data_IF_647728354823
#
_entry.id   IF_647728354823
#
_cell.length_a   1.000
_cell.length_b   1.000
_cell.length_c   1.000
_cell.angle_alpha   90.00
_cell.angle_beta   90.00
_cell.angle_gamma   90.00
#
_symmetry.space_group_name_H-M   'P 1'
#
loop_
_entity.id
_entity.type
_entity.pdbx_description
1 polymer ?
#
# COMPACT_ATOMS: atom_id res chain seq x y z
N UNK A 1 22.37 13.16 -0.52
CA UNK A 1 22.73 12.62 -1.45
C UNK A 1 21.84 11.80 -1.53
N UNK A 2 20.94 11.78 -3.00
CA UNK A 2 19.63 10.65 -2.70
C UNK A 2 20.41 9.65 -2.91
N UNK A 3 19.86 8.19 -1.93
CA UNK A 3 20.36 6.92 -2.17
C UNK A 3 19.38 5.98 -3.20
N UNK A 4 19.98 4.96 -3.66
CA UNK A 4 18.96 4.03 -4.10
C UNK A 4 18.90 3.09 -3.88
N UNK A 5 17.55 2.22 -3.98
CA UNK A 5 17.24 0.90 -3.74
C UNK A 5 18.33 0.23 -4.48
N UNK A 6 17.96 -1.31 -4.19
CA UNK A 6 18.68 -2.81 -4.89
C UNK A 6 18.57 -2.69 -6.39
N UNK A 7 17.20 -2.17 -7.10
CA UNK A 7 16.85 -1.99 -7.98
C UNK A 7 17.31 -0.58 -8.72
N UNK A 8 17.73 0.13 -8.34
CA UNK A 8 18.45 1.37 -9.21
C UNK A 8 17.33 2.79 -8.34
N UNK A 9 16.07 2.45 -8.05
CA UNK A 9 15.50 3.01 -7.94
C UNK A 9 15.69 4.42 -6.96
N UNK A 10 15.09 5.66 -7.01
CA UNK A 10 15.57 6.72 -6.02
C UNK A 10 14.56 6.41 -4.95
N UNK A 11 15.05 6.69 -3.59
CA UNK A 11 14.51 6.72 -1.89
C UNK A 11 14.96 8.53 -1.57
N UNK A 12 13.67 8.90 -1.13
CA UNK A 12 14.36 10.18 -0.66
C UNK A 12 14.48 9.81 0.73
N UNK A 13 15.36 8.97 0.94
CA UNK A 13 16.32 8.91 2.49
C UNK A 13 17.40 8.87 2.48
N UNK A 14 18.51 9.19 3.72
CA UNK A 14 19.56 9.59 4.12
C UNK A 14 20.32 8.30 4.15
N UNK A 15 19.53 7.37 4.68
CA UNK A 15 19.87 5.83 5.38
C UNK A 15 20.17 4.60 4.45
N UNK A 16 21.28 4.46 3.83
CA UNK A 16 21.27 2.82 3.30
C UNK A 16 20.51 1.64 4.47
N UNK A 17 20.75 1.83 5.80
CA UNK A 17 20.17 0.66 6.58
C UNK A 17 18.30 1.09 6.96
N UNK A 18 18.36 2.15 6.48
CA UNK A 18 16.50 2.48 6.54
C UNK A 18 16.11 1.32 5.12
N UNK A 19 17.08 1.77 4.08
CA UNK A 19 16.96 1.35 2.76
C UNK A 19 16.32 -0.38 2.42
N UNK A 20 17.71 -0.81 3.02
CA UNK A 20 17.13 -2.00 3.12
C UNK A 20 16.79 -2.88 4.37
N UNK A 21 15.90 -2.14 5.17
CA UNK A 21 15.19 -2.70 6.06
C UNK A 21 13.71 -2.91 5.24
N UNK A 22 13.67 -1.39 4.48
CA UNK A 22 12.31 -1.47 3.37
C UNK A 22 12.19 -2.43 2.33
N UNK A 23 13.43 -2.97 1.79
CA UNK A 23 13.75 -3.68 0.97
C UNK A 23 13.74 -5.38 1.65
N UNK A 24 13.95 -5.60 2.77
CA UNK A 24 13.74 -6.87 3.17
C UNK A 24 12.19 -7.45 3.20
N UNK A 25 11.15 -5.80 4.08
CA UNK A 25 9.70 -5.72 3.90
C UNK A 25 9.41 -6.22 2.54
N UNK A 26 10.01 -5.77 1.84
CA UNK A 26 9.21 -5.95 0.15
C UNK A 26 9.28 -7.75 -0.40
N UNK A 27 11.10 -7.99 -0.14
CA UNK A 27 10.96 -9.47 -0.12
C UNK A 27 9.99 -10.05 0.34
N UNK A 28 9.81 -9.67 2.02
CA UNK A 28 9.01 -10.71 2.55
C UNK A 28 7.56 -10.68 2.40
N UNK A 29 7.30 -9.59 2.31
CA UNK A 29 5.75 -9.63 1.42
C UNK A 29 6.00 -10.13 -0.01
N UNK A 30 7.22 -10.01 -0.76
CA UNK A 30 6.71 -10.90 -2.33
C UNK A 30 6.94 -12.10 -1.82
N UNK A 31 7.62 -12.90 -1.12
CA UNK A 31 7.97 -14.20 -0.78
C UNK A 31 6.58 -14.84 0.40
N UNK A 32 5.85 -13.85 0.85
CA UNK A 32 4.64 -15.05 1.71
C UNK A 32 4.95 -15.30 2.82
N UNK A 33 6.50 -14.46 3.22
CA UNK A 33 7.04 -15.06 4.47
C UNK A 33 7.19 -13.62 5.81
N UNK A 34 7.17 -14.66 6.73
CA UNK A 34 6.98 -13.50 7.55
C UNK A 34 6.02 -12.47 7.96
N UNK A 35 5.82 -11.55 8.85
CA UNK A 35 4.94 -10.45 8.78
C UNK A 35 5.91 -9.17 8.43
N UNK A 36 5.38 -8.78 7.15
CA UNK A 36 6.42 -7.65 6.38
C UNK A 36 6.08 -6.12 7.23
N UNK A 37 4.56 -6.37 7.59
CA UNK A 37 4.24 -5.03 8.51
C UNK A 37 5.13 -4.94 9.95
N UNK A 38 5.66 -5.89 10.33
CA UNK A 38 6.48 -5.78 11.38
C UNK A 38 7.48 -5.18 11.20
N UNK A 39 8.27 -5.60 10.12
CA UNK A 39 9.79 -5.32 9.83
C UNK A 39 9.71 -3.53 9.37
N UNK A 40 8.36 -3.49 8.83
CA UNK A 40 8.02 -1.56 8.77
C UNK A 40 7.88 -1.08 9.66
N UNK A 41 7.32 -1.76 10.93
CA UNK A 41 6.77 -1.07 11.91
C UNK A 41 7.86 -0.53 12.78
N UNK A 42 9.41 -2.07 12.58
CA UNK A 42 10.46 -1.63 13.37
C UNK A 42 11.11 -0.33 12.70
N UNK A 43 11.33 -0.11 11.50
CA UNK A 43 11.95 0.77 10.53
C UNK A 43 11.32 2.03 10.66
N UNK A 44 9.84 1.87 10.56
CA UNK A 44 9.35 3.73 11.08
C UNK A 44 9.43 3.95 12.26
N UNK A 45 9.52 2.82 13.66
CA UNK A 45 9.86 3.76 14.76
C UNK A 45 11.59 4.16 14.99
N UNK A 46 12.64 3.50 14.21
CA UNK A 46 14.06 4.26 13.80
C UNK A 46 13.96 5.42 13.28
N UNK A 47 12.80 5.35 11.84
CA UNK A 47 13.00 6.08 10.80
C UNK A 47 11.72 6.64 10.26
N UNK A 48 11.19 7.65 11.27
CA UNK A 48 9.64 7.93 11.02
C UNK A 48 9.65 8.97 9.64
N UNK A 49 10.75 9.22 8.95
CA UNK A 49 10.92 10.25 7.81
C UNK A 49 10.66 9.22 6.86
N UNK A 50 10.47 8.01 6.87
CA UNK A 50 10.69 7.51 5.65
C UNK A 50 9.43 6.96 5.33
N UNK A 51 9.68 7.88 3.85
CA UNK A 51 8.04 8.47 3.25
C UNK A 51 7.81 6.95 2.77
N UNK A 52 8.55 5.94 1.53
CA UNK A 52 8.20 4.70 1.16
C UNK A 52 7.65 3.71 2.39
N UNK A 53 8.48 3.70 3.22
CA UNK A 53 7.88 2.81 4.17
C UNK A 53 6.34 3.16 4.87
N UNK A 54 5.74 4.35 4.79
CA UNK A 54 4.53 4.37 5.40
C UNK A 54 3.85 4.49 4.17
N UNK A 55 4.23 4.69 2.87
CA UNK A 55 3.37 4.16 2.04
C UNK A 55 3.26 2.66 1.60
N UNK A 56 4.27 1.63 1.58
CA UNK A 56 4.45 0.76 1.33
C UNK A 56 3.37 0.17 2.56
N UNK A 57 3.68 0.62 3.95
CA UNK A 57 2.59 -0.02 5.11
C UNK A 57 1.70 0.14 4.80
N UNK A 58 0.80 1.43 4.42
CA UNK A 58 -0.98 1.65 4.29
C UNK A 58 -0.91 0.75 2.71
N UNK A 59 -0.29 0.48 1.92
CA UNK A 59 -0.48 -0.29 0.62
C UNK A 59 -0.22 -2.01 1.01
N UNK A 60 0.09 -2.09 1.91
CA UNK A 60 0.02 -3.58 2.32
C UNK A 60 -1.19 -3.69 3.29
N UNK A 61 -1.30 -2.70 4.12
CA UNK A 61 -3.04 -2.80 4.94
C UNK A 61 -4.32 -2.53 3.90
N UNK A 62 -4.28 -1.96 2.81
CA UNK A 62 -5.42 -1.76 1.81
C UNK A 62 -5.44 -3.52 1.25
N UNK A 63 -4.20 -3.81 0.52
CA UNK A 63 -4.22 -5.24 0.08
C UNK A 63 -5.09 -6.51 1.05
N UNK A 64 -4.84 -6.10 2.03
CA UNK A 64 -5.76 -7.54 3.43
C UNK A 64 -7.34 -7.24 3.44
N UNK A 65 -7.58 -6.12 2.72
CA UNK A 65 -8.85 -5.70 2.75
C UNK A 65 -9.72 -6.22 3.75
N UNK A 66 -9.35 -6.22 5.28
CA UNK A 66 -9.67 -6.75 6.33
C UNK A 66 -10.14 -5.25 6.86
N UNK A 67 -11.32 -4.72 7.23
CA UNK A 67 -11.73 -3.68 7.82
C UNK A 67 -10.92 -3.04 9.56
N UNK A 68 -10.59 -4.35 10.04
CA UNK A 68 -10.29 -4.25 11.42
C UNK A 68 -8.25 -3.15 10.96
N UNK A 69 -8.09 -3.09 9.57
CA UNK A 69 -6.91 -2.17 9.33
C UNK A 69 -6.95 -1.18 8.59
N UNK A 70 -7.87 -1.03 8.50
CA UNK A 70 -8.67 0.73 7.93
C UNK A 70 -8.17 1.72 8.63
N UNK A 71 -8.21 1.59 9.77
CA UNK A 71 -7.64 3.07 10.94
C UNK A 71 -6.20 3.05 10.83
N UNK A 72 -5.31 1.73 10.83
CA UNK A 72 -4.30 1.92 10.65
C UNK A 72 -3.59 2.23 9.09
N UNK A 73 -4.16 1.84 8.13
CA UNK A 73 -4.28 2.44 6.84
C UNK A 73 -3.90 3.38 6.59
N UNK A 74 -4.97 4.62 7.91
CA UNK A 74 -5.39 5.80 7.39
C UNK A 74 -3.98 6.60 7.99
N UNK A 75 -3.62 6.09 9.48
CA UNK A 75 -2.69 6.16 10.08
C UNK A 75 -1.30 6.94 9.00
N UNK A 76 -0.80 5.57 8.93
CA UNK A 76 0.10 5.57 7.72
C UNK A 76 0.12 6.10 6.70
N UNK A 77 -1.20 6.43 6.05
CA UNK A 77 -1.51 6.95 4.69
C UNK A 77 -1.22 8.44 5.15
N UNK A 78 -1.55 9.38 6.36
CA UNK A 78 -1.39 10.63 6.92
C UNK A 78 -0.17 10.61 7.33
N UNK A 79 0.97 9.51 7.62
CA UNK A 79 2.14 9.83 7.55
C UNK A 79 3.01 10.30 6.49
N UNK A 80 2.52 9.69 5.43
CA UNK A 80 3.06 9.29 4.21
C UNK A 80 2.60 11.28 3.56
N UNK A 81 1.69 11.49 3.80
CA UNK A 81 1.38 12.53 2.86
C UNK A 81 1.91 14.13 4.34
N UNK A 82 2.27 14.07 4.93
CA UNK A 82 2.73 14.52 5.75
C UNK A 82 4.09 15.21 5.67
N UNK A 83 4.62 14.01 5.08
CA UNK A 83 6.33 13.61 4.41
C UNK A 83 6.67 14.09 2.78
N UNK A 84 5.09 14.41 1.96
CA UNK A 84 4.87 14.38 0.40
C UNK A 84 5.87 15.44 -0.05
N UNK A 85 6.24 16.56 0.70
CA UNK A 85 7.10 17.74 0.48
C UNK A 85 8.18 17.19 0.65
N UNK A 86 8.94 15.87 1.43
CA UNK A 86 10.19 15.57 0.88
C UNK A 86 10.78 14.54 -0.40
N UNK A 87 9.27 14.20 -0.47
CA UNK A 87 9.03 12.59 -1.32
C UNK A 87 9.45 12.98 -3.00
N UNK A 88 9.82 11.91 -3.35
CA UNK A 88 10.40 12.16 -5.13
C UNK A 88 9.27 11.75 -5.60
N UNK A 89 9.33 11.85 -6.97
CA UNK A 89 8.30 11.71 -7.88
C UNK A 89 7.40 10.22 -7.43
N UNK A 90 7.94 8.93 -7.35
CA UNK A 90 7.66 7.40 -7.15
C UNK A 90 7.13 7.70 -5.92
N UNK A 91 7.79 7.76 -4.84
CA UNK A 91 6.95 8.03 -3.50
C UNK A 91 5.47 8.80 -3.83
N UNK A 92 5.53 9.89 -4.02
CA UNK A 92 4.26 10.50 -4.75
C UNK A 92 3.17 10.07 -5.54
N UNK A 93 3.53 9.16 -6.10
CA UNK A 93 3.01 8.17 -7.12
C UNK A 93 2.44 7.19 -6.09
N UNK A 94 2.99 6.18 -5.35
CA UNK A 94 2.44 5.95 -3.94
C UNK A 94 1.73 5.94 -3.22
N UNK A 95 1.70 7.38 -2.56
CA UNK A 95 1.10 7.79 -1.88
C UNK A 95 -0.43 8.42 -2.42
N UNK A 96 -0.58 9.06 -3.66
CA UNK A 96 -1.67 9.07 -4.33
C UNK A 96 -2.53 7.47 -4.66
N UNK A 97 -1.66 6.49 -4.95
CA UNK A 97 -2.33 5.41 -5.28
C UNK A 97 -3.18 5.01 -3.60
N UNK A 98 -2.63 4.76 -2.98
CA UNK A 98 -3.05 4.66 -1.48
C UNK A 98 -4.14 5.64 -0.96
N UNK A 99 -4.10 6.76 -1.52
CA UNK A 99 -5.36 7.85 -1.07
C UNK A 99 -6.43 7.50 -2.31
N UNK A 100 -6.41 7.20 -3.45
CA UNK A 100 -7.82 6.87 -4.24
C UNK A 100 -8.05 5.26 -3.41
N UNK A 101 -7.08 4.57 -3.48
CA UNK A 101 -7.57 3.40 -2.67
C UNK A 101 -8.56 3.52 -1.15
N UNK A 102 -8.39 4.56 -0.58
CA UNK A 102 -9.15 4.87 0.85
C UNK A 102 -10.20 5.78 0.41
N UNK A 103 -10.59 6.58 -1.20
CA UNK A 103 -11.60 6.85 -1.06
C UNK A 103 -12.01 5.97 -1.95
N UNK A 104 -12.07 4.80 -2.20
CA UNK A 104 -12.89 4.11 -3.08
C UNK A 104 -12.64 4.07 -4.42
N UNK A 105 -11.45 5.39 -4.71
CA UNK A 105 -11.44 4.97 -6.53
C UNK A 105 -10.48 4.32 -6.58
N UNK A 106 -11.14 2.81 -6.94
CA UNK A 106 -10.08 1.61 -7.41
C UNK A 106 -9.27 1.84 -8.68
N UNK A 107 -9.69 2.63 -10.08
CA UNK A 107 -9.30 2.43 -11.21
C UNK A 107 -8.09 3.78 -10.85
N UNK A 108 -8.49 4.87 -10.28
CA UNK A 108 -6.88 5.81 -9.91
C UNK A 108 -6.36 5.06 -9.15
N UNK A 109 -6.30 4.34 -8.39
CA UNK A 109 -5.69 3.32 -7.33
C UNK A 109 -4.83 2.54 -7.92
N UNK A 110 -5.56 1.74 -9.14
CA UNK A 110 -4.88 0.93 -9.42
C UNK A 110 -3.95 1.37 -10.51
N UNK A 111 -4.42 2.85 -11.78
CA UNK A 111 -3.04 3.02 -12.66
C UNK A 111 -2.19 3.54 -11.94
N UNK A 112 -1.93 4.02 -10.42
CA UNK A 112 -1.31 5.00 -9.67
C UNK A 112 -0.29 3.99 -8.96
N UNK A 113 -0.74 2.77 -8.68
CA UNK A 113 -0.48 1.83 -8.47
C UNK A 113 0.26 1.16 -9.36
N UNK A 114 0.51 1.09 -10.72
CA UNK A 114 1.30 0.60 -11.62
C UNK A 114 2.74 0.99 -11.24
N UNK A 115 3.19 2.03 -11.27
CA UNK A 115 4.28 2.51 -10.84
C UNK A 115 5.12 1.75 -9.47
N UNK A 116 4.18 1.63 -8.55
CA UNK A 116 5.12 0.28 -7.85
C UNK A 116 5.46 -0.89 -7.63
N UNK A 117 5.24 -1.65 -9.04
CA UNK A 117 5.26 -2.83 -9.07
C UNK A 117 6.53 -3.11 -10.32
N UNK A 118 5.94 -2.06 -11.01
CA UNK A 118 7.41 -1.66 -12.56
C UNK A 118 8.61 -2.44 -11.89
N UNK A 119 9.29 -2.13 -10.70
CA UNK A 119 10.04 -2.07 -10.37
C UNK A 119 11.01 -4.01 -10.30
N UNK A 120 9.77 -4.62 -9.84
CA UNK A 120 9.20 -5.73 -9.42
C UNK A 120 9.29 -6.51 -10.15
N UNK A 121 10.30 -7.33 -11.36
CA UNK A 121 10.29 -7.55 -12.29
C UNK A 121 9.87 -9.49 -12.27
N UNK A 122 9.18 -10.10 -10.84
CA UNK A 122 8.85 -11.44 -10.71
C UNK A 122 7.85 -11.15 -10.16
N UNK A 123 6.49 -10.40 -10.22
CA UNK A 123 5.48 -10.29 -9.82
C UNK A 123 4.13 -10.21 -10.28
N UNK A 124 4.39 -10.27 -11.41
CA UNK A 124 3.49 -9.80 -12.21
C UNK A 124 2.29 -11.22 -12.09
N UNK A 125 2.26 -12.29 -11.94
CA UNK A 125 0.96 -13.50 -11.15
C UNK A 125 0.56 -12.97 -9.60
N UNK A 126 1.39 -12.46 -9.00
CA UNK A 126 1.18 -11.93 -7.44
C UNK A 126 0.23 -10.08 -7.87
N UNK A 127 0.21 -9.46 -9.05
CA UNK A 127 -0.46 -8.89 -9.46
C UNK A 127 -2.11 -9.06 -9.52
N UNK A 128 -1.74 -10.08 -10.44
CA UNK A 128 -3.02 -10.43 -10.93
C UNK A 128 -4.08 -11.33 -10.00
N UNK A 129 -3.22 -11.82 -8.87
CA UNK A 129 -3.87 -12.60 -7.65
C UNK A 129 -3.98 -11.48 -6.60
N UNK A 130 -3.88 -10.18 -6.50
CA UNK A 130 -4.47 -9.30 -5.90
C UNK A 130 -5.37 -8.21 -6.61
N UNK A 131 -5.43 -8.51 -8.02
CA UNK A 131 -6.24 -7.23 -8.45
C UNK A 131 -7.47 -8.69 -8.43
N UNK A 132 -7.39 -9.86 -8.44
CA UNK A 132 -8.71 -10.83 -8.06
C UNK A 132 -9.41 -10.98 -6.90
N UNK A 133 -8.88 -10.88 -5.64
CA UNK A 133 -8.66 -10.56 -4.29
C UNK A 133 -9.32 -9.33 -4.23
N UNK A 134 -8.91 -8.01 -4.80
CA UNK A 134 -9.20 -6.90 -4.64
C UNK A 134 -10.80 -6.65 -5.45
N UNK A 135 -10.70 -7.35 -6.48
CA UNK A 135 -12.19 -7.22 -7.50
C UNK A 135 -13.02 -8.32 -6.56
N UNK A 136 -12.99 -9.04 -5.84
CA UNK A 136 -13.79 -9.93 -4.79
C UNK A 136 -14.19 -9.11 -3.70
N UNK A 137 -13.03 -8.35 -3.53
CA UNK A 137 -13.33 -7.64 -1.90
C UNK A 137 -14.58 -6.37 -2.34
N UNK A 138 -13.98 -5.76 -3.69
CA UNK A 138 -15.34 -4.70 -4.19
C UNK A 138 -16.46 -4.87 -4.22
N UNK A 139 -16.29 -6.37 -4.62
CA UNK A 139 -18.06 -7.35 -5.05
C UNK A 139 -18.51 -7.32 -3.95
N UNK A 140 -17.96 -7.77 -2.81
CA UNK A 140 -18.76 -7.96 -1.68
C UNK A 140 -18.37 -6.85 -0.33
N UNK A 141 -18.35 -6.18 -0.68
CA UNK A 141 -18.62 -4.42 -0.26
C UNK A 141 -19.60 -3.89 -0.79
N UNK A 142 -19.71 -3.76 -1.43
CA UNK A 142 -20.50 -3.49 -2.62
C UNK A 142 -22.03 -3.97 -2.33
N UNK A 143 -21.92 -5.21 -1.94
CA UNK A 143 -23.44 -6.68 -1.91
C UNK A 143 -23.73 -6.13 -0.12
N UNK A 144 -22.74 -6.14 0.84
CA UNK A 144 -22.95 -5.13 2.14
C UNK A 144 -23.48 -4.07 2.23
N UNK A 145 -22.96 -2.72 1.61
CA UNK A 145 -23.83 -2.08 1.08
C UNK A 145 -24.96 -1.72 1.19
N UNK A 146 -25.77 -2.65 -0.01
CA UNK A 146 -26.96 -2.78 -0.26
C UNK A 146 -28.09 -2.79 0.85
N UNK A 147 -28.85 -1.86 1.14
CA UNK A 147 -29.59 -1.96 1.93
C UNK A 147 -30.79 -3.18 2.01
N UNK A 148 -30.79 -3.71 2.95
CA UNK A 148 -31.64 -5.23 2.56
C UNK A 148 -33.25 -4.41 2.11
N UNK A 149 -33.32 -4.39 1.06
CA UNK A 149 -34.47 -3.59 0.62
C UNK A 149 -35.41 -5.29 0.84
N UNK A 150 -35.94 -5.23 2.12
CA UNK A 150 -37.47 -5.65 2.30
C UNK A 150 -38.56 -5.12 1.74
N UNK A 151 -38.42 -6.28 0.57
CA UNK A 151 -39.88 -6.68 -0.13
C UNK A 151 -40.81 -7.08 1.20
N UNK A 152 -41.50 -6.51 2.07
CA UNK A 152 -42.60 -6.52 2.48
C UNK A 152 -43.63 -5.95 1.93
N UNK A 153 -43.86 -6.10 0.75
CA UNK A 153 -45.45 -6.01 -0.06
C UNK A 153 -45.74 -7.11 -0.84
N UNK A 154 -46.36 -8.29 -0.04
CA UNK A 154 -47.41 -8.74 -0.93
C UNK A 154 -48.07 -9.32 0.70
N UNK A 155 -48.94 -8.71 0.90
CA UNK A 155 -50.25 -9.31 1.84
C UNK A 155 -50.98 -10.43 0.52
#
# INVERSE_FOLDING_TARGET
>A
MAHTDKWGNPVSHGSAAAIARLERAIELFAAYQADPVVELDGVLAEHPDLVMGHALRAALMATSSDKAFAGEMTKSLAAAEALAGRANERERGHIAAVRAWADGDIETATERGNVMWEAYLFAGLLYFLICQATAHVCANIERRARPFSRDATRA
#
